data_IF_001370180653
#
_entry.id   IF_001370180653
#
_cell.length_a   1.000
_cell.length_b   1.000
_cell.length_c   1.000
_cell.angle_alpha   90.00
_cell.angle_beta   90.00
_cell.angle_gamma   90.00
#
_symmetry.space_group_name_H-M   'P 1'
#
loop_
_entity.id
_entity.type
_entity.pdbx_description
1 polymer ?
#
# COMPACT_ATOMS: atom_id res chain seq x y z
N UNK A 1 -4.72 -8.37 -23.77
CA UNK A 1 -3.59 -7.76 -23.06
C UNK A 1 -4.05 -7.11 -21.69
N UNK A 2 -4.27 -8.31 -20.64
CA UNK A 2 -4.18 -8.04 -19.01
C UNK A 2 -3.49 -7.37 -18.26
N UNK A 3 -4.28 -6.04 -17.42
CA UNK A 3 -3.53 -5.41 -16.71
C UNK A 3 -2.75 -6.38 -15.27
N UNK A 4 -1.61 -5.90 -14.66
CA UNK A 4 -1.86 -6.13 -13.05
C UNK A 4 -2.52 -5.50 -12.15
N UNK A 5 -3.38 -4.28 -12.78
CA UNK A 5 -4.27 -3.22 -11.88
C UNK A 5 -5.84 -4.49 -11.85
N UNK A 6 -5.80 -4.32 -10.26
CA UNK A 6 -7.12 -4.49 -9.69
C UNK A 6 -7.60 -3.23 -9.34
N UNK A 7 -9.09 -3.62 -8.99
CA UNK A 7 -10.14 -3.08 -8.24
C UNK A 7 -9.08 -2.27 -6.71
N UNK A 8 -8.93 -2.98 -5.90
CA UNK A 8 -8.30 -2.63 -4.70
C UNK A 8 -7.03 -1.37 -5.14
N UNK A 9 -6.24 -1.08 -5.88
CA UNK A 9 -5.23 -0.36 -6.56
C UNK A 9 -6.23 0.75 -7.26
N UNK A 10 -6.80 0.89 -7.89
CA UNK A 10 -7.99 2.02 -7.85
C UNK A 10 -8.25 2.56 -6.95
N UNK A 11 -8.51 1.90 -6.22
CA UNK A 11 -9.40 2.36 -5.16
C UNK A 11 -7.89 2.88 -3.77
N UNK A 12 -7.13 2.34 -3.67
CA UNK A 12 -6.22 3.04 -2.81
C UNK A 12 -5.28 4.21 -3.38
N UNK A 13 -5.34 4.09 -4.88
CA UNK A 13 -4.99 5.89 -5.47
C UNK A 13 -5.43 6.52 -5.62
N UNK A 14 -7.27 6.36 -6.05
CA UNK A 14 -8.35 7.00 -5.52
C UNK A 14 -7.84 7.79 -4.18
N UNK A 15 -8.08 7.20 -2.84
CA UNK A 15 -8.04 7.28 -2.01
C UNK A 15 -6.99 8.48 -1.53
N UNK A 16 -5.36 8.03 -1.67
CA UNK A 16 -4.26 9.08 -1.91
C UNK A 16 -4.32 9.96 -2.19
N UNK A 17 -5.07 10.13 -3.29
CA UNK A 17 -4.91 11.68 -4.43
C UNK A 17 -6.01 12.00 -4.39
N UNK A 18 -6.92 11.71 -4.36
CA UNK A 18 -8.23 12.53 -4.12
C UNK A 18 -8.54 13.40 -2.80
N UNK A 19 -7.58 13.64 -1.60
CA UNK A 19 -7.75 14.57 -0.41
C UNK A 19 -9.07 14.45 0.45
N UNK A 20 -9.60 13.07 -0.10
CA UNK A 20 -10.63 13.06 1.10
C UNK A 20 -10.55 12.44 2.13
N UNK A 21 -9.55 11.82 2.11
CA UNK A 21 -8.43 10.86 3.35
C UNK A 21 -7.52 11.78 4.35
N UNK A 22 -7.28 11.38 5.12
CA UNK A 22 -6.57 12.32 6.12
C UNK A 22 -6.07 11.35 6.69
N UNK A 23 -6.24 9.86 7.08
CA UNK A 23 -6.02 8.52 7.69
C UNK A 23 -4.82 8.34 7.56
N UNK A 24 -3.80 8.50 6.88
CA UNK A 24 -2.75 8.05 6.32
C UNK A 24 -1.54 7.79 7.20
N UNK A 25 -0.61 7.07 7.33
CA UNK A 25 0.42 6.93 7.69
C UNK A 25 1.76 6.44 7.12
N UNK A 26 3.33 7.12 7.19
CA UNK A 26 4.53 6.03 6.84
C UNK A 26 4.28 4.55 7.92
N UNK A 27 4.58 4.08 7.84
CA UNK A 27 4.45 2.77 8.36
C UNK A 27 5.93 1.78 7.96
N UNK A 28 7.03 1.31 9.02
CA UNK A 28 8.28 1.17 8.90
C UNK A 28 8.03 -0.89 9.09
N UNK A 29 8.32 -1.31 8.24
CA UNK A 29 7.84 -3.05 8.17
C UNK A 29 8.55 -3.91 7.41
N UNK A 30 8.32 -4.76 7.33
CA UNK A 30 9.39 -6.07 6.36
C UNK A 30 8.27 -6.37 5.27
N UNK A 31 8.98 -6.81 4.08
CA UNK A 31 8.31 -7.52 3.19
C UNK A 31 9.21 -8.18 2.51
N UNK A 32 8.54 -9.88 2.48
CA UNK A 32 9.11 -11.00 2.43
C UNK A 32 10.72 -11.13 3.11
N UNK A 33 11.25 -10.45 4.78
CA UNK A 33 12.04 -10.69 5.48
C UNK A 33 12.70 -9.21 5.23
N UNK A 34 12.42 -8.57 4.15
CA UNK A 34 13.57 -7.71 4.02
C UNK A 34 12.86 -6.15 4.29
N UNK A 35 13.68 -5.02 4.54
CA UNK A 35 13.41 -4.28 5.44
C UNK A 35 12.76 -3.21 4.43
N UNK A 36 11.59 -2.33 4.59
CA UNK A 36 10.49 -1.55 3.80
C UNK A 36 9.48 -0.57 4.76
N UNK A 37 8.97 0.46 4.14
CA UNK A 37 8.35 1.00 4.26
C UNK A 37 6.90 0.68 3.36
N UNK A 38 5.38 1.39 4.05
CA UNK A 38 4.32 1.59 3.55
C UNK A 38 3.76 2.74 3.68
N UNK A 39 2.84 2.96 2.79
CA UNK A 39 2.18 3.69 3.21
C UNK A 39 0.88 3.11 3.65
N UNK A 40 0.32 3.33 4.69
CA UNK A 40 -0.87 2.98 5.33
C UNK A 40 -2.63 3.76 5.43
N UNK A 41 -3.47 2.98 5.60
CA UNK A 41 -4.69 3.65 5.45
C UNK A 41 -4.62 3.07 7.20
N UNK A 42 -4.87 4.15 7.94
CA UNK A 42 -5.17 3.90 9.67
C UNK A 42 -6.99 3.94 10.15
N UNK A 43 -7.23 2.61 10.35
CA UNK A 43 -8.91 3.14 10.47
C UNK A 43 -9.25 2.61 11.78
N UNK A 44 -9.62 3.37 12.99
CA UNK A 44 -10.12 3.82 14.02
C UNK A 44 -11.40 2.56 14.22
N UNK A 45 -11.40 1.96 15.70
CA UNK A 45 -12.20 0.81 15.98
C UNK A 45 -13.78 1.24 16.05
N UNK A 46 -14.61 0.93 15.49
CA UNK A 46 -16.04 1.27 16.10
C UNK A 46 -16.82 1.75 17.43
N UNK A 47 -15.45 1.00 18.33
CA UNK A 47 -16.48 0.82 19.67
C UNK A 47 -15.14 1.13 20.46
N UNK A 48 -15.63 0.89 21.59
CA UNK A 48 -14.37 1.67 22.68
C UNK A 48 -13.57 0.60 23.44
N UNK A 49 -12.40 0.25 22.67
CA UNK A 49 -11.99 -0.96 23.28
C UNK A 49 -11.28 -1.96 21.93
N UNK A 50 -12.17 -1.13 20.46
CA UNK A 50 -11.29 -2.04 19.32
C UNK A 50 -10.29 -2.20 19.08
N UNK A 51 -9.90 -2.40 18.09
CA UNK A 51 -8.22 -2.43 17.56
C UNK A 51 -8.36 -1.49 16.22
N UNK A 52 -7.01 -0.50 15.96
CA UNK A 52 -6.60 0.09 14.72
C UNK A 52 -6.64 -1.09 13.85
N UNK A 53 -7.50 -1.19 12.66
CA UNK A 53 -6.95 -1.67 11.24
C UNK A 53 -5.40 -0.70 10.76
N UNK A 54 -4.47 -1.55 10.17
CA UNK A 54 -3.59 -0.99 10.15
C UNK A 54 -3.39 -1.39 8.57
N UNK A 55 -4.26 -0.82 7.08
CA UNK A 55 -4.43 -1.47 5.78
C UNK A 55 -2.91 -0.47 4.97
N UNK A 56 -2.13 -1.71 4.66
CA UNK A 56 -1.27 -1.06 3.28
C UNK A 56 -1.72 -1.40 2.29
N UNK A 57 -1.78 0.27 1.84
CA UNK A 57 -1.82 1.03 0.44
C UNK A 57 -1.00 0.97 -0.36
N UNK A 58 0.12 1.32 -0.28
CA UNK A 58 1.48 0.96 -1.36
C UNK A 58 2.64 0.57 -0.05
N UNK A 59 4.01 0.16 -0.99
CA UNK A 59 4.95 -0.49 -0.39
C UNK A 59 5.91 -0.27 -1.40
N UNK A 60 7.02 0.75 -0.53
CA UNK A 60 8.28 0.93 -0.87
C UNK A 60 8.67 -0.15 -1.33
N UNK A 61 9.63 -0.38 -3.04
CA UNK A 61 10.68 -0.98 -3.85
C UNK A 61 11.88 -1.49 -2.38
N UNK A 62 12.27 -2.30 -2.40
CA UNK A 62 13.44 -2.55 -1.64
C UNK A 62 14.32 -2.95 -2.69
N UNK A 63 16.04 -2.97 -1.75
CA UNK A 63 17.25 -3.08 -2.58
C UNK A 63 16.77 -4.19 -3.33
N UNK A 64 16.26 -5.39 -2.82
CA UNK A 64 16.01 -6.89 -3.57
C UNK A 64 15.07 -6.91 -4.47
N UNK A 65 14.26 -6.25 -4.53
CA UNK A 65 13.20 -6.45 -5.67
C UNK A 65 13.66 -5.98 -7.10
N UNK A 66 13.10 -6.84 -7.97
CA UNK A 66 13.03 -6.37 -9.44
C UNK A 66 11.69 -6.33 -9.99
N UNK A 67 11.70 -4.95 -10.04
CA UNK A 67 10.25 -4.92 -11.03
C UNK A 67 10.18 -4.35 -12.68
N UNK A 68 9.12 -5.20 -12.81
CA UNK A 68 9.55 -5.58 -14.55
C UNK A 68 8.24 -4.81 -14.80
N UNK A 69 8.15 -4.44 -16.16
CA UNK A 69 6.56 -3.87 -16.97
C UNK A 69 6.10 -5.43 -17.61
N UNK A 70 5.22 -5.53 -17.89
CA UNK A 70 4.38 -6.57 -18.71
C UNK A 70 5.22 -7.47 -20.06
N UNK A 71 6.07 -6.69 -20.33
CA UNK A 71 7.01 -6.87 -21.33
C UNK A 71 8.20 -7.71 -20.85
N UNK A 72 8.65 -8.19 -19.21
CA UNK A 72 9.39 -8.41 -18.29
C UNK A 72 10.61 -7.15 -18.83
N UNK A 73 10.88 -6.16 -19.19
CA UNK A 73 11.71 -5.11 -18.97
C UNK A 73 11.87 -3.96 -17.71
N UNK A 74 13.11 -3.72 -17.06
CA UNK A 74 12.97 -2.98 -15.89
C UNK A 74 11.93 -1.87 -15.94
N UNK A 75 11.04 -1.73 -14.80
CA UNK A 75 10.19 -0.44 -14.61
C UNK A 75 10.78 0.84 -14.24
#
# INVERSE_FOLDING_TARGET
MSTNIRRDHVSAFEALTSGRFENFALFSCFVDGAPASAIVAVTAPEDAGGEYVITPLFVSVTDTMVVTDHGGRPA
#
